data_IF_838898299910
#
_entry.id   IF_838898299910
#
_cell.length_a   1.000
_cell.length_b   1.000
_cell.length_c   1.000
_cell.angle_alpha   90.00
_cell.angle_beta   90.00
_cell.angle_gamma   90.00
#
_symmetry.space_group_name_H-M   'P 1'
#
loop_
_entity.id
_entity.type
_entity.pdbx_description
1 polymer ?
#
# COMPACT_ATOMS: atom_id res chain seq x y z
N UNK A 1 -10.28 -26.71 22.83
CA UNK A 1 -10.71 -25.39 22.59
C UNK A 1 -10.05 -24.01 22.30
N UNK A 2 -9.16 -24.87 21.04
CA UNK A 2 -7.88 -23.68 20.39
C UNK A 2 -8.39 -22.17 20.23
N UNK A 3 -7.24 -21.35 20.81
CA UNK A 3 -6.99 -20.48 20.73
C UNK A 3 -7.23 -19.40 19.00
N UNK A 4 -7.37 -18.72 18.89
CA UNK A 4 -7.45 -17.85 17.83
C UNK A 4 -6.46 -17.04 17.35
N UNK A 5 -5.15 -17.67 16.56
CA UNK A 5 -4.05 -16.76 16.74
C UNK A 5 -4.39 -15.18 15.63
N UNK A 6 -4.36 -14.44 16.42
CA UNK A 6 -4.80 -13.16 15.70
C UNK A 6 -3.54 -12.85 14.76
N UNK A 7 -3.63 -12.92 13.66
CA UNK A 7 -3.02 -12.35 12.85
C UNK A 7 -2.66 -11.20 12.34
N UNK A 8 -1.80 -10.45 12.78
CA UNK A 8 -1.66 -9.26 12.70
C UNK A 8 -0.83 -8.96 11.77
N UNK A 9 -1.61 -8.25 10.66
CA UNK A 9 -1.36 -8.17 9.19
C UNK A 9 -0.09 -6.48 9.32
N UNK A 10 1.01 -6.48 8.08
CA UNK A 10 1.28 -5.47 8.11
C UNK A 10 1.07 -4.13 8.57
N UNK A 11 2.24 -3.53 9.57
CA UNK A 11 1.83 -2.20 10.10
C UNK A 11 0.73 -1.30 9.43
N UNK A 12 -0.36 -1.79 10.10
CA UNK A 12 -1.58 -1.32 9.89
C UNK A 12 -1.81 -0.17 11.06
N UNK A 13 -2.50 1.04 10.58
CA UNK A 13 -2.30 2.30 11.91
C UNK A 13 -3.38 1.24 12.76
N UNK A 14 -3.48 1.63 14.35
CA UNK A 14 -4.68 1.11 15.11
C UNK A 14 -5.28 2.71 14.72
N UNK A 15 -6.43 2.31 13.75
CA UNK A 15 -7.51 2.90 14.02
C UNK A 15 -8.49 3.46 15.05
N UNK A 16 -8.54 2.90 15.88
CA UNK A 16 -9.62 2.73 17.35
C UNK A 16 -8.81 4.01 17.65
N UNK A 17 -7.33 3.58 18.20
CA UNK A 17 -6.48 4.42 18.96
C UNK A 17 -6.27 5.57 17.89
N UNK A 18 -6.09 5.58 17.02
CA UNK A 18 -6.36 7.37 15.95
C UNK A 18 -7.13 7.87 16.23
N UNK A 19 -8.37 7.20 16.21
CA UNK A 19 -10.19 8.39 16.09
C UNK A 19 -9.41 8.57 17.79
N UNK A 20 -9.29 8.09 18.50
CA UNK A 20 -9.38 8.55 20.09
C UNK A 20 -8.50 9.54 20.17
N UNK A 21 -7.46 9.44 19.96
CA UNK A 21 -6.27 10.47 19.90
C UNK A 21 -6.52 11.79 19.12
N UNK A 22 -7.06 11.41 17.99
CA UNK A 22 -7.74 12.89 17.15
C UNK A 22 -8.83 13.66 17.99
N UNK A 23 -9.55 12.78 18.43
CA UNK A 23 -10.93 13.73 19.13
C UNK A 23 -10.52 13.91 20.48
N UNK A 24 -9.30 13.47 21.20
CA UNK A 24 -8.46 13.93 22.65
C UNK A 24 -7.85 15.26 22.22
N UNK A 25 -7.49 15.31 21.21
CA UNK A 25 -6.76 16.35 20.72
C UNK A 25 -7.47 17.78 20.09
N UNK A 26 -9.03 17.13 19.80
CA UNK A 26 -9.91 18.05 19.24
C UNK A 26 -10.58 19.43 20.67
N UNK A 27 -10.76 18.24 21.47
CA UNK A 27 -11.30 18.24 22.54
C UNK A 27 -10.78 19.05 23.59
N UNK A 28 -9.41 18.85 23.81
CA UNK A 28 -8.45 19.45 24.51
C UNK A 28 -7.94 21.21 23.77
N UNK A 29 -7.62 20.88 22.63
CA UNK A 29 -8.02 22.01 21.58
C UNK A 29 -9.09 23.04 21.33
N UNK A 30 -10.14 23.03 22.19
CA UNK A 30 -11.92 23.80 22.57
C UNK A 30 -10.77 24.80 22.41
N UNK A 31 -12.23 25.31 22.07
CA UNK A 31 -11.98 27.01 22.05
C UNK A 31 -13.24 27.83 22.64
N UNK A 32 -12.74 28.90 24.18
CA UNK A 32 -13.80 29.55 24.69
C UNK A 32 -13.52 30.72 24.33
N UNK A 33 -14.83 31.51 24.77
CA UNK A 33 -15.02 33.19 24.64
C UNK A 33 -14.87 33.48 26.10
N UNK A 34 -13.74 34.71 26.28
CA UNK A 34 -13.36 34.82 27.32
C UNK A 34 -14.50 36.14 27.93
N UNK A 35 -14.94 36.19 28.66
CA UNK A 35 -15.43 37.92 29.46
C UNK A 35 -15.46 38.83 28.93
N UNK A 36 -14.26 38.58 28.05
CA UNK A 36 -13.87 40.06 27.20
C UNK A 36 -14.68 39.95 25.66
N UNK A 37 -14.72 38.86 25.47
CA UNK A 37 -15.50 38.40 23.75
C UNK A 37 -13.99 37.78 23.13
N UNK A 38 -13.21 37.55 23.53
CA UNK A 38 -11.98 37.36 22.57
C UNK A 38 -12.11 35.67 22.34
N UNK A 39 -11.96 35.32 21.69
CA UNK A 39 -11.67 33.63 21.13
C UNK A 39 -10.02 32.95 21.69
N UNK A 40 -9.94 32.14 22.70
CA UNK A 40 -9.27 31.75 23.34
C UNK A 40 -9.18 29.89 23.36
N UNK A 41 -7.99 29.56 23.92
CA UNK A 41 -8.01 28.08 23.38
C UNK A 41 -8.70 27.53 25.65
N UNK A 42 -9.57 26.66 25.53
CA UNK A 42 -9.93 26.25 26.91
C UNK A 42 -8.71 25.45 27.91
N UNK A 43 -8.05 25.20 27.30
CA UNK A 43 -7.17 24.88 27.57
C UNK A 43 -5.54 25.16 27.98
N UNK A 44 -4.40 25.04 28.41
CA UNK A 44 -2.98 25.69 28.68
C UNK A 44 -2.41 24.90 27.43
N UNK A 45 -1.93 26.36 26.89
CA UNK A 45 -0.74 26.35 25.83
C UNK A 45 0.24 25.00 25.40
N UNK A 46 0.70 24.93 26.41
CA UNK A 46 1.64 23.53 26.28
C UNK A 46 0.59 22.39 26.40
N UNK A 47 -0.43 21.94 27.14
CA UNK A 47 -1.21 21.11 26.66
C UNK A 47 -1.47 20.59 25.34
N UNK A 48 -2.41 22.04 24.94
CA UNK A 48 -2.80 21.64 23.61
C UNK A 48 -1.45 21.50 23.03
N UNK A 49 -0.32 21.56 22.77
CA UNK A 49 0.85 21.53 22.04
C UNK A 49 1.23 19.98 21.93
N UNK A 50 1.10 19.65 23.34
CA UNK A 50 1.50 18.16 23.84
C UNK A 50 0.53 17.21 22.83
N UNK A 51 -0.36 17.30 22.91
CA UNK A 51 -1.31 16.27 22.18
C UNK A 51 -1.56 16.89 20.52
N UNK A 52 -1.23 18.36 20.45
CA UNK A 52 -1.08 18.56 18.71
C UNK A 52 0.26 17.65 18.25
N UNK A 53 1.21 17.63 18.73
CA UNK A 53 2.83 17.02 18.40
C UNK A 53 2.17 15.41 17.93
N UNK A 54 1.06 14.52 18.78
CA UNK A 54 0.21 13.37 18.73
C UNK A 54 0.11 13.30 17.49
N UNK A 55 -1.17 14.33 17.03
CA UNK A 55 -2.54 14.27 16.36
C UNK A 55 -1.74 14.51 14.93
N UNK A 56 -0.31 15.60 15.16
CA UNK A 56 0.36 15.68 13.45
C UNK A 56 0.88 14.66 13.17
N UNK A 57 1.60 13.88 13.90
CA UNK A 57 1.79 12.37 13.61
C UNK A 57 1.15 11.58 13.13
N UNK A 58 -0.34 11.46 13.26
CA UNK A 58 -1.27 10.72 13.07
C UNK A 58 -1.46 11.46 11.48
N UNK A 59 -2.01 12.62 11.47
CA UNK A 59 -2.50 13.41 10.54
C UNK A 59 -1.26 13.05 9.52
N UNK A 60 -0.37 13.16 9.55
CA UNK A 60 1.22 13.23 8.36
C UNK A 60 1.05 11.33 7.44
N UNK A 61 0.52 10.57 8.07
CA UNK A 61 -0.34 9.45 8.19
C UNK A 61 -1.50 9.31 7.69
N UNK A 62 -2.29 9.78 7.82
CA UNK A 62 -4.00 9.51 7.43
C UNK A 62 -3.85 10.63 6.26
N UNK A 63 -3.87 11.71 6.43
CA UNK A 63 -4.21 12.50 5.49
C UNK A 63 -2.73 13.63 5.09
N UNK A 64 -1.63 12.54 3.95
CA UNK A 64 -0.95 13.40 3.46
C UNK A 64 -1.33 14.53 3.06
N UNK A 65 0.24 15.66 2.68
CA UNK A 65 -0.10 17.12 2.27
C UNK A 65 -1.05 18.17 3.14
N UNK A 66 -1.89 17.43 4.36
CA UNK A 66 -2.52 18.42 5.24
C UNK A 66 -1.83 19.83 5.83
N UNK A 67 -0.64 19.74 5.95
CA UNK A 67 0.01 20.95 6.56
C UNK A 67 0.15 22.17 4.88
N UNK A 68 0.05 21.29 3.75
CA UNK A 68 0.24 22.43 2.39
C UNK A 68 -0.73 22.98 2.06
N UNK A 69 -1.41 21.90 1.94
CA UNK A 69 -3.25 21.99 1.26
C UNK A 69 -3.60 23.40 1.47
N UNK A 70 -4.53 24.01 0.38
CA UNK A 70 -4.90 25.42 0.23
C UNK A 70 -6.05 25.47 1.42
N UNK A 71 -5.99 25.91 2.69
CA UNK A 71 -7.22 26.02 3.57
C UNK A 71 -7.78 27.48 3.82
N UNK A 72 -9.14 27.85 3.70
CA UNK A 72 -9.73 28.82 3.83
C UNK A 72 -9.20 29.47 5.47
N UNK A 73 -7.96 30.33 5.68
CA UNK A 73 -7.64 30.88 6.68
C UNK A 73 -8.72 31.21 7.75
N UNK A 74 -8.36 30.79 8.90
CA UNK A 74 -8.74 31.30 10.68
C UNK A 74 -7.57 32.28 10.69
N UNK A 75 -8.37 32.97 11.78
CA UNK A 75 -7.38 33.16 12.95
C UNK A 75 -7.37 32.76 14.28
N UNK A 76 -8.07 31.48 14.55
CA UNK A 76 -8.34 30.91 15.92
C UNK A 76 -6.83 30.31 16.08
N UNK A 77 -6.61 29.56 17.43
CA UNK A 77 -5.93 28.92 17.83
C UNK A 77 -5.45 27.38 16.95
N UNK A 78 -5.05 26.74 16.09
CA UNK A 78 -5.04 25.51 16.36
C UNK A 78 -5.51 24.99 14.95
N UNK A 79 -5.95 26.22 14.09
CA UNK A 79 -7.38 26.23 13.71
C UNK A 79 -7.43 24.86 12.35
N UNK A 80 -6.06 25.11 11.74
CA UNK A 80 -5.78 24.40 10.72
C UNK A 80 -5.59 22.80 10.99
N UNK A 81 -4.74 22.23 12.44
CA UNK A 81 -4.75 21.17 12.89
C UNK A 81 -6.17 20.38 13.22
N UNK A 82 -7.04 21.17 13.63
CA UNK A 82 -8.40 20.72 14.46
C UNK A 82 -9.24 20.15 12.54
N UNK A 83 -9.22 21.26 11.85
CA UNK A 83 -9.97 21.14 10.56
C UNK A 83 -9.33 19.88 9.81
N UNK A 84 -7.86 19.28 10.23
CA UNK A 84 -7.50 18.31 9.23
C UNK A 84 -7.52 17.18 10.35
N UNK A 85 -7.57 17.11 12.05
CA UNK A 85 -8.14 16.30 12.53
C UNK A 85 -9.59 15.32 12.42
N UNK A 86 -10.84 16.73 12.17
CA UNK A 86 -12.15 15.99 11.72
C UNK A 86 -12.13 15.36 10.46
N UNK A 87 -11.41 15.67 9.34
CA UNK A 87 -10.84 14.75 8.23
C UNK A 87 -10.71 14.02 8.23
N UNK A 88 -9.79 14.17 8.77
CA UNK A 88 -8.75 12.47 9.19
C UNK A 88 -10.17 11.43 10.23
N UNK A 89 -10.42 12.10 10.52
CA UNK A 89 -11.36 10.90 11.63
C UNK A 89 -12.53 10.41 10.29
N UNK A 90 -12.98 11.52 10.02
CA UNK A 90 -14.36 10.94 8.86
C UNK A 90 -13.48 9.98 7.82
N UNK A 91 -12.16 10.71 7.56
CA UNK A 91 -11.86 9.31 6.62
C UNK A 91 -11.20 7.75 7.07
N UNK A 92 -11.03 8.19 8.90
CA UNK A 92 -10.47 6.45 8.98
C UNK A 92 -11.77 5.91 9.79
N UNK A 93 -12.81 6.67 9.76
CA UNK A 93 -14.34 5.81 9.58
C UNK A 93 -15.19 5.72 8.79
N UNK A 94 -14.68 6.12 7.55
CA UNK A 94 -15.56 5.47 5.90
C UNK A 94 -14.41 4.75 5.52
N UNK A 95 -13.51 4.82 6.17
CA UNK A 95 -12.31 3.53 5.52
C UNK A 95 -12.37 2.65 4.58
N UNK A 96 -13.24 1.67 5.18
CA UNK A 96 -13.91 0.34 4.30
C UNK A 96 -14.60 0.95 3.44
N UNK A 97 -16.07 1.89 4.04
CA UNK A 97 -16.86 1.82 2.90
C UNK A 97 -16.49 2.75 1.86
N UNK A 98 -15.42 3.64 1.81
CA UNK A 98 -14.90 4.51 0.95
C UNK A 98 -13.72 3.35 -0.19
N UNK A 99 -13.15 2.25 0.35
CA UNK A 99 -12.45 1.57 -0.31
C UNK A 99 -13.69 0.82 -0.80
N UNK A 100 -14.83 0.04 -0.38
CA UNK A 100 -15.68 -0.53 -1.15
C UNK A 100 -16.55 -0.07 -1.98
N UNK A 101 -16.99 1.26 -2.25
CA UNK A 101 -17.22 2.10 -2.99
C UNK A 101 -16.46 3.17 -3.97
N UNK A 102 -15.62 3.46 -3.70
CA UNK A 102 -14.10 3.65 -4.80
C UNK A 102 -13.03 2.78 -4.98
N UNK A 103 -12.75 1.55 -4.42
CA UNK A 103 -11.44 0.83 -4.58
C UNK A 103 -10.17 1.54 -3.16
N UNK A 104 -9.76 0.63 -2.94
CA UNK A 104 -8.41 0.93 -2.47
C UNK A 104 -7.17 2.27 -2.75
N UNK A 105 -7.90 2.83 -4.30
CA UNK A 105 -6.34 3.13 -4.69
C UNK A 105 -5.21 2.67 -5.14
N UNK A 106 -4.84 1.99 -4.61
CA UNK A 106 -3.87 0.58 -4.87
C UNK A 106 -3.82 -0.48 -5.72
N UNK A 107 -3.51 -0.92 -6.42
CA UNK A 107 -3.45 -1.88 -7.12
C UNK A 107 -3.42 -3.19 -5.91
N UNK A 108 -4.86 -3.81 -5.67
CA UNK A 108 -4.82 -5.24 -4.73
C UNK A 108 -4.05 -6.23 -5.40
N UNK A 109 -3.05 -6.97 -4.98
CA UNK A 109 -2.35 -8.06 -5.32
C UNK A 109 -2.56 -9.24 -4.44
N UNK A 110 -3.43 -9.88 -4.88
CA UNK A 110 -4.15 -11.06 -4.59
C UNK A 110 -2.47 -11.77 -4.62
N UNK A 111 -1.14 -12.22 -4.18
CA UNK A 111 -0.24 -12.72 -4.74
C UNK A 111 -0.86 -14.40 -4.35
N UNK A 112 -1.63 -14.67 -4.08
CA UNK A 112 -2.16 -16.59 -3.84
C UNK A 112 -2.58 -16.90 -5.25
N UNK A 113 -3.08 -15.62 -6.02
CA UNK A 113 -3.49 -15.97 -7.69
C UNK A 113 -2.40 -15.59 -8.89
N UNK A 114 -0.96 -15.43 -8.10
CA UNK A 114 0.18 -15.66 -9.44
C UNK A 114 0.18 -17.34 -9.85
N UNK A 115 0.75 -17.62 -11.12
CA UNK A 115 1.38 -18.60 -11.47
C UNK A 115 1.93 -19.57 -10.89
N UNK A 116 1.84 -20.72 -10.77
CA UNK A 116 2.26 -22.09 -9.65
C UNK A 116 3.71 -21.66 -9.22
N UNK A 117 4.47 -21.26 -10.46
CA UNK A 117 6.05 -20.69 -10.70
C UNK A 117 6.57 -19.98 -9.55
N UNK A 118 5.81 -18.90 -9.73
CA UNK A 118 5.76 -17.69 -9.21
C UNK A 118 5.31 -18.20 -7.55
N UNK A 119 4.33 -17.94 -7.10
CA UNK A 119 3.23 -18.28 -5.67
C UNK A 119 4.26 -19.52 -5.13
N UNK A 120 4.45 -21.07 -5.43
CA UNK A 120 4.89 -21.49 -4.58
C UNK A 120 6.77 -21.47 -4.65
N UNK A 121 6.79 -20.78 -5.30
CA UNK A 121 8.38 -20.36 -4.69
C UNK A 121 8.28 -19.57 -4.06
N UNK A 122 7.46 -18.38 -3.90
CA UNK A 122 7.25 -17.06 -2.42
C UNK A 122 6.78 -16.91 -1.62
N UNK A 123 5.85 -18.36 -1.39
CA UNK A 123 4.76 -18.42 -0.39
C UNK A 123 4.95 -18.07 0.93
N UNK A 124 6.17 -18.96 1.23
CA UNK A 124 6.69 -18.44 2.49
C UNK A 124 6.96 -17.49 2.74
N UNK A 125 8.14 -16.60 2.24
CA UNK A 125 8.42 -15.09 2.34
C UNK A 125 7.57 -14.23 2.14
N UNK A 126 6.75 -14.33 1.54
CA UNK A 126 5.38 -13.22 1.09
C UNK A 126 4.57 -13.74 2.67
N UNK A 127 4.23 -14.75 2.97
CA UNK A 127 3.74 -15.24 4.38
C UNK A 127 4.26 -14.47 5.46
N UNK A 128 5.30 -14.39 5.35
CA UNK A 128 6.51 -13.66 7.06
C UNK A 128 7.00 -12.36 6.57
N UNK A 129 6.07 -11.66 5.30
CA UNK A 129 6.68 -10.25 4.90
C UNK A 129 7.51 -9.44 4.38
N UNK A 130 8.45 -10.61 4.06
CA UNK A 130 9.78 -10.35 3.25
C UNK A 130 9.67 -9.97 1.95
N UNK A 131 8.59 -9.33 1.35
CA UNK A 131 7.93 -8.93 0.06
C UNK A 131 9.31 -8.45 -1.12
N UNK A 132 10.36 -7.43 -0.62
CA UNK A 132 11.82 -7.38 -1.80
C UNK A 132 12.04 -8.91 -1.79
N UNK A 133 12.56 -9.78 -0.83
CA UNK A 133 13.02 -10.69 -1.12
C UNK A 133 12.22 -11.70 -1.91
N UNK A 134 10.81 -12.18 -1.92
CA UNK A 134 9.92 -12.81 -2.14
C UNK A 134 10.01 -12.34 -3.84
N UNK A 135 9.68 -11.59 -3.91
CA UNK A 135 9.81 -10.66 -5.85
C UNK A 135 11.57 -10.99 -6.37
N UNK A 136 12.73 -10.91 -5.60
CA UNK A 136 13.90 -11.48 -6.05
C UNK A 136 14.22 -13.05 -6.30
N UNK A 137 13.21 -13.56 -5.58
CA UNK A 137 12.96 -15.27 -5.77
C UNK A 137 11.83 -15.99 -7.12
N UNK A 138 11.21 -14.97 -7.03
CA UNK A 138 9.82 -14.90 -7.76
C UNK A 138 10.39 -14.81 -9.25
N UNK A 139 11.72 -13.70 -9.65
CA UNK A 139 12.24 -13.90 -10.93
C UNK A 139 13.17 -15.09 -11.32
N UNK A 140 13.87 -15.10 -9.96
CA UNK A 140 14.72 -16.40 -10.30
C UNK A 140 14.26 -17.58 -10.70
N UNK A 141 12.70 -17.82 -9.94
CA UNK A 141 12.47 -19.31 -10.13
C UNK A 141 11.54 -19.12 -11.50
N UNK A 142 10.99 -18.19 -11.99
CA UNK A 142 10.78 -17.96 -13.31
C UNK A 142 11.79 -17.84 -14.26
N UNK A 143 13.12 -17.95 -14.26
CA UNK A 143 14.07 -18.19 -14.95
C UNK A 143 14.38 -19.66 -15.10
N UNK A 144 14.18 -20.41 -13.79
CA UNK A 144 15.28 -21.52 -13.70
C UNK A 144 13.57 -22.52 -14.61
N UNK A 145 12.53 -22.18 -14.08
CA UNK A 145 11.18 -22.79 -14.40
C UNK A 145 11.50 -22.65 -16.31
N UNK A 146 11.99 -21.32 -16.48
CA UNK A 146 11.66 -21.36 -18.16
C UNK A 146 13.03 -22.55 -18.91
N UNK A 147 14.32 -22.27 -18.05
CA UNK A 147 14.96 -23.18 -18.71
C UNK A 147 14.81 -24.46 -18.56
N UNK A 148 14.11 -25.16 -17.47
CA UNK A 148 13.56 -26.58 -17.31
C UNK A 148 12.54 -27.15 -18.62
N UNK A 149 11.82 -25.59 -18.64
CA UNK A 149 10.61 -25.78 -20.23
C UNK A 149 11.47 -25.88 -21.43
N UNK A 150 12.43 -25.35 -21.73
CA UNK A 150 13.27 -24.99 -22.84
C UNK A 150 14.06 -26.49 -23.24
N UNK A 151 14.21 -26.94 -21.48
CA UNK A 151 15.39 -27.50 -21.27
C UNK A 151 17.14 -27.14 -22.51
N UNK A 152 17.01 -25.98 -22.03
CA UNK A 152 18.47 -25.01 -22.11
C UNK A 152 18.80 -24.73 -20.92
N UNK A 153 20.11 -24.83 -20.15
CA UNK A 153 20.77 -24.30 -19.10
C UNK A 153 21.95 -22.76 -19.70
N UNK A 154 22.38 -23.03 -20.91
CA UNK A 154 23.45 -22.24 -21.53
C UNK A 154 23.08 -20.84 -22.04
N UNK A 155 21.75 -20.53 -21.73
CA UNK A 155 20.78 -18.80 -21.38
C UNK A 155 20.32 -19.24 -20.19
N UNK A 156 20.49 -17.39 -20.16
CA UNK A 156 19.15 -17.47 -18.74
C UNK A 156 18.94 -16.06 -18.92
N UNK A 157 17.40 -15.23 -17.97
CA UNK A 157 16.65 -14.22 -18.09
C UNK A 157 16.88 -13.54 -19.73
N UNK A 158 17.49 -12.29 -20.04
CA UNK A 158 16.76 -11.71 -21.38
C UNK A 158 16.95 -12.65 -22.56
N UNK A 159 18.11 -13.07 -22.42
CA UNK A 159 18.80 -13.97 -23.24
C UNK A 159 18.01 -15.24 -23.88
N UNK A 160 17.27 -16.13 -22.52
CA UNK A 160 16.70 -16.97 -22.96
C UNK A 160 15.48 -16.90 -23.50
N UNK A 161 14.92 -15.84 -22.58
CA UNK A 161 13.33 -15.35 -23.27
C UNK A 161 13.55 -14.81 -24.69
N UNK A 162 14.23 -13.85 -24.72
CA UNK A 162 14.47 -13.33 -26.14
C UNK A 162 14.76 -14.71 -27.27
N UNK A 163 15.43 -15.24 -26.90
CA UNK A 163 15.85 -16.45 -27.87
C UNK A 163 14.27 -18.19 -27.92
N UNK A 164 13.48 -17.85 -26.49
CA UNK A 164 12.65 -18.74 -26.48
C UNK A 164 11.38 -17.97 -27.03
N UNK A 165 10.86 -16.76 -27.51
CA UNK A 165 9.72 -16.12 -27.76
C UNK A 165 10.44 -15.69 -29.55
N UNK A 166 11.73 -16.08 -30.25
CA UNK A 166 12.06 -15.59 -31.32
C UNK A 166 10.57 -15.89 -32.30
N UNK A 167 10.85 -15.00 -33.19
CA UNK A 167 10.02 -15.44 -34.39
C UNK A 167 11.03 -16.06 -35.06
N UNK A 168 12.28 -16.48 -35.18
CA UNK A 168 12.63 -17.31 -35.80
C UNK A 168 12.24 -18.59 -35.94
N UNK A 169 12.31 -19.60 -37.16
CA UNK A 169 12.38 -20.99 -37.16
C UNK A 169 12.64 -22.05 -36.15
N UNK A 170 12.36 -22.70 -35.05
CA UNK A 170 13.28 -23.52 -34.20
C UNK A 170 14.37 -24.15 -34.66
N UNK A 171 15.14 -23.95 -34.05
CA UNK A 171 17.06 -25.13 -34.06
C UNK A 171 16.98 -25.94 -33.68
N UNK A 172 18.00 -26.89 -33.77
CA UNK A 172 18.20 -28.56 -32.87
C UNK A 172 18.65 -27.50 -31.93
N UNK A 173 18.08 -28.07 -30.41
CA UNK A 173 18.65 -27.16 -29.00
C UNK A 173 17.71 -25.81 -28.76
N UNK A 174 17.27 -25.17 -29.98
CA UNK A 174 16.40 -23.97 -29.56
C UNK A 174 15.57 -24.10 -29.72
N UNK A 175 14.13 -24.51 -29.21
CA UNK A 175 12.73 -24.90 -29.34
C UNK A 175 12.48 -23.41 -29.00
N UNK A 176 11.52 -23.11 -29.59
CA UNK A 176 10.82 -21.89 -29.36
C UNK A 176 9.27 -21.99 -28.34
N UNK A 177 8.63 -21.29 -27.47
CA UNK A 177 7.40 -20.99 -27.35
C UNK A 177 6.61 -20.41 -27.57
N UNK A 178 5.32 -20.68 -28.00
CA UNK A 178 4.29 -19.91 -28.29
C UNK A 178 3.30 -19.98 -27.92
N UNK A 179 2.34 -19.03 -28.46
CA UNK A 179 1.22 -18.78 -26.98
C UNK A 179 0.12 -19.17 -27.68
N UNK A 180 0.17 -19.22 -29.08
CA UNK A 180 -0.80 -19.70 -30.12
C UNK A 180 -0.20 -20.37 -31.20
N UNK A 181 -1.52 -21.15 -32.08
CA UNK A 181 -0.79 -22.04 -33.38
C UNK A 181 -0.61 -20.33 -34.52
N UNK A 182 0.41 -20.51 -35.23
CA UNK A 182 0.72 -20.02 -36.27
C UNK A 182 -0.63 -19.53 -37.71
N UNK A 183 -1.02 -18.17 -37.02
CA UNK A 183 -2.37 -17.63 -37.65
C UNK A 183 -1.89 -16.25 -38.26
N UNK A 184 -0.79 -15.84 -38.29
CA UNK A 184 0.08 -15.04 -39.08
C UNK A 184 -0.80 -13.83 -38.39
N UNK A 185 -0.92 -13.80 -37.16
CA UNK A 185 -1.66 -12.90 -36.40
C UNK A 185 -0.34 -12.20 -35.72
N UNK A 186 -0.48 -10.96 -34.90
CA UNK A 186 0.50 -10.65 -34.31
C UNK A 186 0.67 -11.00 -32.85
N UNK A 187 -0.57 -11.30 -32.63
CA UNK A 187 -0.44 -12.50 -31.02
C UNK A 187 0.54 -13.71 -31.10
N UNK A 188 0.86 -14.01 -32.32
CA UNK A 188 1.55 -15.36 -32.75
C UNK A 188 2.81 -14.58 -32.76
N UNK A 189 3.21 -13.37 -33.11
CA UNK A 189 4.35 -12.53 -33.28
C UNK A 189 5.13 -11.81 -31.78
N UNK A 190 4.35 -11.89 -31.42
CA UNK A 190 4.56 -11.22 -30.00
C UNK A 190 5.30 -12.25 -28.55
#
# INVERSE_FOLDING_TARGET
RSRRRNHSPMTQINREWAITRLETFIDTAALQTTTHGYIALANPLATVQAEAQIAEQILDKVLPGWRTADWKKRSAAFWREREAAHRAIAQLRAEQELADNLGSGAPQLDASTMHPWVWGSIQGLWSSGHYRQAVGMAATAVNAQAQTKVSRRDLSEWKLFGDAFSTKPPEPGKPRLRLSVNDGSDTWRS
#
